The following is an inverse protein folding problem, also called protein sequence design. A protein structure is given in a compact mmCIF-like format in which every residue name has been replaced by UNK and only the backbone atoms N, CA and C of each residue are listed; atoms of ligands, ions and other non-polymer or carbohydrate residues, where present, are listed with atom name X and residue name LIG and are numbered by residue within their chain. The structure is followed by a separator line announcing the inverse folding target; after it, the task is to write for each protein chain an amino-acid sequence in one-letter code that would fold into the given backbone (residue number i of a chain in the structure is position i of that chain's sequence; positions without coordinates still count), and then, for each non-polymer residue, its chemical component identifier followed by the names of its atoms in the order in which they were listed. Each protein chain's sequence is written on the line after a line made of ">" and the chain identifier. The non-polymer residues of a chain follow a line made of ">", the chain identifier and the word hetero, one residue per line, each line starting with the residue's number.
data_IF_180902933153
#
_entry.id   IF_180902933153
#
_cell.length_a   1.000
_cell.length_b   1.000
_cell.length_c   1.000
_cell.angle_alpha   90.00
_cell.angle_beta   90.00
_cell.angle_gamma   90.00
#
_symmetry.space_group_name_H-M   'P 1'
#
loop_
_entity.id
_entity.type
_entity.pdbx_description
1 polymer ?
#
# COMPACT_ATOMS: atom_id res chain seq x y z
N UNK A 1 -18.08 -7.11 9.15
CA UNK A 1 -17.22 -7.53 10.05
C UNK A 1 -17.36 -6.53 11.51
N UNK A 2 -17.10 -7.27 12.02
CA UNK A 2 -17.04 -6.29 13.61
C UNK A 2 -15.50 -5.13 13.71
N UNK A 3 -16.24 -3.90 13.75
CA UNK A 3 -15.00 -3.12 14.22
C UNK A 3 -14.00 -3.24 14.70
N UNK A 4 -14.07 -4.10 15.50
CA UNK A 4 -12.79 -4.40 16.80
C UNK A 4 -11.70 -5.10 15.59
N UNK A 5 -12.44 -5.95 14.97
CA UNK A 5 -11.27 -6.55 13.88
C UNK A 5 -11.21 -6.19 13.03
N UNK A 6 -11.92 -5.21 12.37
CA UNK A 6 -11.58 -4.62 11.08
C UNK A 6 -10.36 -3.69 11.32
N UNK A 7 -10.09 -2.99 12.87
CA UNK A 7 -9.44 -2.10 13.54
C UNK A 7 -8.20 -2.38 13.44
N UNK A 8 -7.96 -3.74 13.90
CA UNK A 8 -7.02 -4.68 13.90
C UNK A 8 -6.08 -4.80 13.07
N UNK A 9 -7.16 -5.57 11.65
CA UNK A 9 -6.62 -5.62 10.59
C UNK A 9 -5.90 -4.58 10.09
N UNK A 10 -6.44 -3.13 10.06
CA UNK A 10 -5.74 -2.18 9.10
C UNK A 10 -4.97 -1.59 9.83
N UNK A 11 -4.69 -1.77 11.30
CA UNK A 11 -3.59 -1.54 12.22
C UNK A 11 -2.24 -2.17 11.80
N UNK A 12 -2.64 -3.72 11.60
CA UNK A 12 -1.61 -4.48 11.68
C UNK A 12 -1.06 -4.15 9.91
N UNK A 13 -1.85 -3.89 8.91
CA UNK A 13 -1.54 -3.77 7.40
C UNK A 13 -0.77 -2.63 7.34
N UNK A 14 -0.89 -1.24 8.19
CA UNK A 14 -0.51 0.41 8.13
C UNK A 14 0.65 -0.36 8.90
N UNK A 15 0.60 -0.50 9.94
CA UNK A 15 2.57 -1.15 10.24
C UNK A 15 2.90 -2.23 9.44
N UNK A 16 2.55 -3.30 8.83
CA UNK A 16 3.22 -3.83 7.91
C UNK A 16 4.01 -2.69 6.61
N UNK A 17 3.31 -2.06 6.28
CA UNK A 17 3.40 -1.01 4.99
C UNK A 17 4.27 0.11 5.37
N UNK A 18 4.35 0.47 6.43
CA UNK A 18 5.28 1.73 7.04
C UNK A 18 6.70 1.05 7.01
N UNK A 19 6.49 0.20 7.85
CA UNK A 19 7.60 -0.61 7.91
C UNK A 19 8.86 -0.91 6.82
N UNK A 20 7.45 -1.02 5.76
CA UNK A 20 8.46 -1.79 4.37
C UNK A 20 9.12 -0.39 3.90
N UNK A 21 8.31 0.78 3.92
CA UNK A 21 8.62 1.81 3.24
C UNK A 21 9.55 2.52 3.82
N UNK A 22 9.80 2.55 5.53
CA UNK A 22 11.13 2.71 6.58
C UNK A 22 12.82 1.84 5.58
N UNK A 23 11.89 0.60 5.47
CA UNK A 23 13.10 0.09 5.10
C UNK A 23 13.58 0.46 3.79
N UNK A 24 13.21 0.25 2.81
CA UNK A 24 13.41 0.90 1.28
C UNK A 24 14.02 2.24 1.43
N UNK A 25 13.59 3.54 2.08
CA UNK A 25 14.41 4.71 2.68
C UNK A 25 15.86 4.31 3.24
N UNK A 26 15.97 3.68 3.96
CA UNK A 26 16.75 3.26 4.74
C UNK A 26 18.37 2.73 3.34
N UNK A 27 17.59 1.94 3.22
CA UNK A 27 18.45 0.88 2.27
C UNK A 27 18.85 2.29 1.00
N UNK A 28 17.91 3.03 0.54
CA UNK A 28 18.29 4.35 -0.60
C UNK A 28 19.16 5.12 0.18
N UNK A 29 18.93 5.63 1.55
CA UNK A 29 20.22 6.06 2.20
C UNK A 29 21.54 5.66 2.35
N UNK A 30 21.40 4.67 2.63
CA UNK A 30 22.80 4.10 2.45
C UNK A 30 23.52 3.55 1.66
N UNK A 31 22.83 3.34 0.26
CA UNK A 31 23.54 3.51 -1.47
C UNK A 31 23.49 4.59 -1.72
N UNK A 32 23.35 5.45 -1.27
CA UNK A 32 23.92 7.12 -1.56
C UNK A 32 24.88 7.36 -0.77
N UNK A 33 24.78 6.72 0.70
CA UNK A 33 26.28 7.13 1.31
C UNK A 33 27.11 6.66 0.80
N UNK A 34 27.25 5.58 0.67
CA UNK A 34 28.04 4.57 0.34
C UNK A 34 28.72 4.91 -0.86
N UNK A 35 27.78 5.19 -2.00
CA UNK A 35 29.01 5.60 -3.24
C UNK A 35 29.14 7.10 -3.27
N UNK A 36 29.05 7.99 -2.34
CA UNK A 36 29.41 8.92 -2.32
C UNK A 36 30.92 8.80 -1.17
N UNK A 37 31.01 8.08 -0.51
CA UNK A 37 32.24 7.63 0.06
C UNK A 37 33.27 7.41 -0.79
N UNK A 38 32.95 6.30 -1.73
CA UNK A 38 33.78 5.86 -2.75
C UNK A 38 34.54 6.86 -3.61
N UNK A 39 33.82 7.74 -4.52
CA UNK A 39 34.01 8.36 -5.17
C UNK A 39 34.40 7.70 -6.17
N UNK A 40 33.90 6.11 -6.50
CA UNK A 40 33.89 5.70 -7.33
C UNK A 40 33.09 5.50 -8.38
N UNK A 41 32.99 5.73 -9.45
CA UNK A 41 32.02 5.64 -10.87
C UNK A 41 31.44 3.93 -11.11
N UNK A 42 30.41 3.66 -9.96
CA UNK A 42 29.64 2.82 -10.44
C UNK A 42 28.90 2.29 -12.10
N UNK A 43 28.89 1.26 -12.12
CA UNK A 43 28.19 0.77 -13.12
C UNK A 43 27.25 1.78 -13.45
N UNK A 44 26.65 2.85 -14.36
CA UNK A 44 25.81 3.78 -14.00
C UNK A 44 24.22 3.41 -14.54
N UNK A 45 24.36 2.10 -14.90
CA UNK A 45 22.95 1.04 -15.75
C UNK A 45 22.60 0.61 -14.39
N UNK A 46 23.17 0.03 -13.57
CA UNK A 46 22.78 -0.88 -12.34
C UNK A 46 21.67 0.29 -11.20
N UNK A 47 23.00 1.48 -10.77
CA UNK A 47 22.72 2.01 -9.97
C UNK A 47 21.11 3.08 -9.86
N UNK A 48 21.24 2.85 -11.54
CA UNK A 48 19.40 3.51 -11.92
C UNK A 48 18.39 2.95 -12.45
N UNK A 49 18.80 1.70 -12.52
CA UNK A 49 17.52 0.37 -12.40
C UNK A 49 17.33 0.10 -11.14
N UNK A 50 17.94 0.49 -10.08
CA UNK A 50 17.92 -0.10 -8.66
C UNK A 50 16.56 0.54 -8.12
N UNK A 51 17.23 2.24 -8.02
CA UNK A 51 16.76 3.25 -8.21
C UNK A 51 15.37 3.48 -8.51
N UNK A 52 15.16 3.16 -9.69
CA UNK A 52 13.84 3.33 -10.54
C UNK A 52 12.76 2.26 -10.28
N UNK A 53 13.50 0.84 -9.50
CA UNK A 53 12.95 0.12 -8.94
C UNK A 53 11.97 0.17 -7.46
N UNK A 54 13.47 0.88 -7.01
CA UNK A 54 12.88 1.26 -5.65
C UNK A 54 12.07 2.39 -5.71
N UNK A 55 11.77 3.36 -6.28
CA UNK A 55 11.00 4.00 -6.43
C UNK A 55 9.62 3.78 -6.98
N UNK A 56 9.35 2.90 -7.73
CA UNK A 56 7.93 2.39 -8.04
C UNK A 56 7.65 1.40 -6.66
N UNK A 57 8.39 1.18 -5.97
CA UNK A 57 7.84 -0.22 -4.66
C UNK A 57 7.17 0.96 -4.19
N UNK A 58 8.33 1.94 -3.40
CA UNK A 58 7.67 3.20 -2.63
C UNK A 58 6.32 4.07 -3.08
N UNK A 59 6.39 4.38 -4.56
CA UNK A 59 5.26 4.56 -4.76
C UNK A 59 3.79 3.74 -4.71
N UNK A 60 4.21 2.64 -4.77
CA UNK A 60 2.65 1.24 -4.64
C UNK A 60 2.83 1.00 -3.12
N UNK A 61 3.61 1.68 -2.52
CA UNK A 61 3.49 1.55 -0.79
C UNK A 61 2.86 2.79 -0.67
N UNK A 62 2.73 3.99 -0.83
CA UNK A 62 2.50 5.27 -0.40
C UNK A 62 0.97 5.37 -0.71
N UNK A 63 0.97 4.46 -1.90
CA UNK A 63 -0.94 4.34 -2.50
C UNK A 63 -1.34 3.47 -1.66
N UNK A 64 -1.01 2.45 -1.05
CA UNK A 64 -1.47 1.27 -0.27
C UNK A 64 -1.76 1.99 0.70
N UNK A 65 -0.85 2.55 1.62
CA UNK A 65 -0.80 3.54 2.55
C UNK A 65 -2.21 4.68 3.03
N UNK A 66 -2.42 5.14 1.39
CA UNK A 66 -3.64 6.03 1.60
C UNK A 66 -4.48 5.50 1.52
N UNK A 67 -4.95 4.12 0.82
CA UNK A 67 -6.28 3.40 1.13
C UNK A 67 -6.51 2.89 1.96
N UNK A 68 -5.17 2.52 2.73
CA UNK A 68 -5.58 2.21 4.26
C UNK A 68 -6.30 3.84 5.21
N UNK A 69 -5.57 4.36 5.07
CA UNK A 69 -6.18 5.66 5.99
C UNK A 69 -7.54 6.30 5.27
N UNK A 70 -8.48 5.88 3.97
CA UNK A 70 -9.22 5.92 3.61
C UNK A 70 -10.16 5.28 3.92
N UNK A 71 -9.77 3.89 4.37
CA UNK A 71 -10.64 2.41 5.11
C UNK A 71 -10.46 2.85 6.53
N UNK A 72 -9.63 3.56 6.94
CA UNK A 72 -9.54 4.05 8.82
C UNK A 72 -11.16 4.95 8.84
N UNK A 73 -10.69 6.01 7.77
CA UNK A 73 -11.96 7.12 7.83
C UNK A 73 -13.48 6.85 7.83
N UNK A 74 -13.50 5.56 7.00
CA UNK A 74 -15.09 4.96 6.85
C UNK A 74 -14.96 3.85 7.87
N UNK A 75 -14.36 3.61 8.57
CA UNK A 75 -14.48 2.85 9.61
C UNK A 75 -14.64 3.62 10.91
N UNK A 76 -14.32 4.91 11.48
CA UNK A 76 -14.56 6.10 11.82
C UNK A 76 -16.05 7.25 11.89
N UNK A 77 -16.43 6.82 10.39
CA UNK A 77 -17.38 7.36 10.02
C UNK A 77 -19.02 6.31 9.81
N UNK A 78 -18.46 4.89 10.31
CA UNK A 78 -19.38 3.74 10.20
C UNK A 78 -19.52 3.38 8.58
N UNK A 79 -19.18 3.48 7.87
CA UNK A 79 -19.43 2.99 6.63
C UNK A 79 -18.43 1.78 6.08
N UNK A 80 -17.71 1.48 6.73
CA UNK A 80 -16.37 0.21 6.84
C UNK A 80 -17.24 -0.92 6.11
N UNK A 81 -17.33 -1.49 4.98
CA UNK A 81 -17.31 -2.83 4.92
C UNK A 81 -18.23 -2.56 3.55
N UNK A 82 -18.12 -1.19 2.87
CA UNK A 82 -19.27 -1.13 1.71
C UNK A 82 -18.38 -0.70 0.92
N UNK A 83 -18.87 -1.02 -0.34
CA UNK A 83 -18.57 -0.38 -1.88
C UNK A 83 -18.28 1.20 -1.65
N UNK A 84 -17.78 1.70 -1.92
CA UNK A 84 -17.51 3.40 -2.30
C UNK A 84 -17.93 3.62 -3.33
N UNK A 85 -17.74 2.84 -4.48
CA UNK A 85 -19.27 3.04 -5.77
C UNK A 85 -20.51 2.56 -5.52
N UNK A 86 -21.19 1.52 -4.97
CA UNK A 86 -22.33 1.50 -5.02
C UNK A 86 -22.97 1.24 -3.67
N UNK A 87 -22.37 1.13 -2.52
CA UNK A 87 -22.91 1.27 -1.49
C UNK A 87 -23.18 -0.60 -1.15
N UNK A 88 -22.71 -1.35 -1.83
CA UNK A 88 -22.92 -2.76 -1.57
C UNK A 88 -22.47 -3.58 -0.63
N UNK A 89 -22.80 -4.16 0.09
CA UNK A 89 -21.94 -5.13 1.06
C UNK A 89 -20.48 -5.49 0.41
N UNK A 90 -19.68 -5.62 1.32
CA UNK A 90 -18.00 -5.92 1.01
C UNK A 90 -18.01 -7.79 1.62
N UNK A 91 -18.48 -8.53 1.16
CA UNK A 91 -18.27 -9.86 2.38
C UNK A 91 -17.00 -9.94 3.24
N UNK A 92 -17.31 -10.21 4.62
CA UNK A 92 -16.16 -10.28 5.54
C UNK A 92 -14.97 -11.77 5.09
N UNK A 93 -14.94 -12.51 4.30
CA UNK A 93 -13.85 -13.09 3.80
C UNK A 93 -12.84 -12.17 3.15
N UNK A 94 -13.23 -11.31 1.91
CA UNK A 94 -12.72 -10.14 0.80
C UNK A 94 -12.14 -9.22 1.74
N UNK A 95 -12.56 -8.84 3.55
CA UNK A 95 -11.92 -7.80 4.49
C UNK A 95 -11.46 -8.39 5.09
N UNK A 96 -10.88 -9.79 5.23
CA UNK A 96 -9.95 -10.30 6.00
C UNK A 96 -8.66 -10.43 4.72
N UNK A 97 -8.46 -10.72 3.72
CA UNK A 97 -7.64 -10.52 2.55
C UNK A 97 -7.40 -9.24 2.14
N UNK A 98 -8.38 -8.34 2.26
CA UNK A 98 -7.96 -6.68 1.90
C UNK A 98 -8.38 -5.81 2.95
N UNK A 99 -8.36 -5.63 4.05
CA UNK A 99 -8.88 -4.93 5.03
C UNK A 99 -9.15 -3.37 4.33
N UNK A 100 -8.26 -2.69 3.10
CA UNK A 100 -8.45 -1.75 2.66
C UNK A 100 -9.22 -1.51 1.58
N UNK A 101 -10.04 -3.00 0.96
CA UNK A 101 -10.76 -3.47 -0.06
C UNK A 101 -12.20 -1.77 0.05
N UNK A 102 -12.05 -1.23 -1.19
CA UNK A 102 -13.28 -0.17 -1.48
C UNK A 102 -13.99 -0.82 -2.54
N UNK A 103 -13.89 -1.63 -3.30
CA UNK A 103 -14.98 -2.80 -3.77
C UNK A 103 -14.80 -3.61 -3.96
N UNK A 104 -16.86 -4.47 -4.61
CA UNK A 104 -16.67 -6.10 -4.37
C UNK A 104 -15.60 -6.18 -5.47
N UNK A 105 -15.52 -8.03 -5.45
CA UNK A 105 -14.67 -8.15 -6.45
C UNK A 105 -15.36 -8.01 -7.97
N UNK A 106 -16.64 -8.18 -8.16
CA UNK A 106 -17.24 -8.06 -9.13
C UNK A 106 -16.95 -6.64 -9.57
N UNK A 107 -17.19 -5.71 -8.86
CA UNK A 107 -16.57 -4.07 -9.34
C UNK A 107 -15.57 -3.93 -9.48
N UNK A 108 -14.82 -4.02 -9.19
CA UNK A 108 -12.99 -4.43 -9.14
C UNK A 108 -12.61 -5.05 -10.54
N UNK A 109 -13.33 -6.38 -10.91
CA UNK A 109 -12.49 -7.22 -12.01
C UNK A 109 -13.53 -6.11 -13.00
N UNK A 110 -14.79 -5.18 -13.14
CA UNK A 110 -15.21 -4.46 -14.08
C UNK A 110 -14.39 -3.63 -14.10
N UNK A 111 -13.98 -3.24 -13.47
CA UNK A 111 -13.00 -1.83 -13.41
C UNK A 111 -11.66 -2.63 -13.97
N UNK A 112 -11.35 -2.95 -14.24
CA UNK A 112 -10.09 -3.74 -14.63
C UNK A 112 -10.50 -4.13 -15.99
N UNK A 113 -11.81 -4.66 -16.38
CA UNK A 113 -12.24 -5.27 -17.66
C UNK A 113 -12.20 -3.82 -18.45
N UNK A 114 -12.78 -2.57 -17.84
CA UNK A 114 -12.61 -1.62 -18.44
C UNK A 114 -11.49 -0.43 -19.33
N UNK A 115 -10.48 -1.05 -18.98
CA UNK A 115 -9.22 -0.86 -19.28
C UNK A 115 -8.65 -0.96 -20.58
#
# INVERSE_FOLDING_TARGET
>A
MDEARARQLLSDERTRVEGLLRDLTEASQEDRAAAGDTGDIADPAQPLTDVLGADAVASSLRTRLAEIERAEARLNAGSYGRSVQSGAVIPDERLEADPAAELTVEEEEAASSSA
#
